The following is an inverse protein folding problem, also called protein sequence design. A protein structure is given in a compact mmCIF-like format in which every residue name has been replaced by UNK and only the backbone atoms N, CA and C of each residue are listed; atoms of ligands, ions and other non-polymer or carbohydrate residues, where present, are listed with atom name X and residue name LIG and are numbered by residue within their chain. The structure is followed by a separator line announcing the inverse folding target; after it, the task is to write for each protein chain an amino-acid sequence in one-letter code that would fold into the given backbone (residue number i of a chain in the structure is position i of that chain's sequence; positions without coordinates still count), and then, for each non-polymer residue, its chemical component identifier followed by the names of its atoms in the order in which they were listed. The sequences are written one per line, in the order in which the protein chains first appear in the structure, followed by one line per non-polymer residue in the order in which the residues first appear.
data_IF_101861197741
#
_entry.id   IF_101861197741
#
_cell.length_a   1.000
_cell.length_b   1.000
_cell.length_c   1.000
_cell.angle_alpha   90.00
_cell.angle_beta   90.00
_cell.angle_gamma   90.00
#
_symmetry.space_group_name_H-M   'P 1'
#
loop_
_entity.id
_entity.type
_entity.pdbx_description
1 polymer ?
#
# COMPACT_ATOMS: atom_id res chain seq x y z
N UNK A 1 1.36 -0.41 4.19
CA UNK A 1 2.83 0.20 3.85
C UNK A 1 3.05 1.93 4.50
N UNK A 2 2.30 2.65 3.63
CA UNK A 2 2.35 3.91 3.61
C UNK A 2 1.94 4.39 5.45
N UNK A 3 1.40 4.08 6.05
CA UNK A 3 0.81 3.99 7.20
C UNK A 3 2.51 4.14 8.08
N UNK A 4 2.80 2.91 8.11
CA UNK A 4 4.07 2.36 8.79
C UNK A 4 5.18 3.35 8.40
N UNK A 5 5.51 3.61 7.38
CA UNK A 5 6.11 5.06 6.68
C UNK A 5 6.24 5.98 7.90
N UNK A 6 5.14 6.71 7.67
CA UNK A 6 4.61 8.15 7.74
C UNK A 6 4.93 7.85 9.50
N UNK A 7 4.58 6.84 10.25
CA UNK A 7 4.60 7.06 11.86
C UNK A 7 5.79 6.49 12.30
N UNK A 8 6.39 5.72 11.60
CA UNK A 8 8.02 5.21 12.21
C UNK A 8 9.15 6.36 11.53
N UNK A 9 8.81 6.68 10.31
CA UNK A 9 10.32 7.24 9.59
C UNK A 9 9.85 9.30 9.78
N UNK A 10 8.72 9.44 9.52
CA UNK A 10 8.76 10.77 9.85
C UNK A 10 7.88 10.68 11.13
N UNK A 11 6.84 10.63 11.30
CA UNK A 11 5.70 11.43 12.69
C UNK A 11 7.11 11.26 14.11
N UNK A 12 7.71 10.09 14.17
CA UNK A 12 8.35 9.44 15.03
C UNK A 12 9.19 10.20 16.04
N UNK A 13 10.02 11.34 15.29
CA UNK A 13 10.72 12.12 15.29
C UNK A 13 10.37 13.26 16.24
N UNK A 14 9.36 13.59 16.08
CA UNK A 14 8.40 14.86 16.81
C UNK A 14 8.00 14.61 18.00
N UNK A 15 8.14 15.58 19.05
CA UNK A 15 7.17 15.12 20.44
C UNK A 15 6.16 16.20 20.07
N UNK A 16 5.03 15.22 20.22
CA UNK A 16 3.63 16.32 19.70
C UNK A 16 2.65 16.38 21.06
N UNK A 17 2.37 17.69 21.32
CA UNK A 17 1.83 18.28 22.53
C UNK A 17 0.51 18.19 22.65
N UNK A 18 0.09 18.39 21.72
CA UNK A 18 -1.60 18.62 21.18
C UNK A 18 -2.04 18.09 19.61
N UNK A 19 -3.15 18.27 19.48
CA UNK A 19 -4.15 17.82 18.43
C UNK A 19 -3.52 18.73 17.39
N UNK A 20 -3.72 20.13 17.22
CA UNK A 20 -3.32 21.26 16.13
C UNK A 20 -1.63 20.46 15.98
N UNK A 21 -1.07 20.23 16.97
CA UNK A 21 0.53 19.70 16.30
C UNK A 21 0.73 18.93 15.88
N UNK A 22 -0.28 17.94 16.28
CA UNK A 22 -0.30 16.53 15.46
C UNK A 22 -0.76 16.51 14.06
N UNK A 23 -1.62 17.75 13.48
CA UNK A 23 -2.23 17.68 12.53
C UNK A 23 -1.44 18.45 11.44
N UNK A 24 -0.56 19.46 12.02
CA UNK A 24 0.64 20.04 11.35
C UNK A 24 1.60 19.14 11.24
N UNK A 25 2.03 18.47 12.06
CA UNK A 25 3.26 17.37 12.03
C UNK A 25 2.86 16.72 10.75
N UNK A 26 1.65 15.87 10.73
CA UNK A 26 1.39 15.05 9.67
C UNK A 26 0.94 15.41 8.37
N UNK A 27 0.23 16.86 8.60
CA UNK A 27 0.39 17.30 7.16
C UNK A 27 1.61 17.82 6.65
N UNK A 28 2.76 18.07 7.30
CA UNK A 28 3.85 18.30 6.89
C UNK A 28 4.74 17.00 5.94
N UNK A 29 4.27 15.82 6.76
CA UNK A 29 5.33 14.29 6.83
C UNK A 29 4.51 13.74 5.58
N UNK A 30 3.05 13.72 5.34
CA UNK A 30 2.68 13.46 3.69
C UNK A 30 3.48 14.39 2.98
N UNK A 31 3.51 15.73 2.97
CA UNK A 31 3.91 16.34 1.42
C UNK A 31 4.91 15.92 1.42
N UNK A 32 6.12 15.91 2.40
CA UNK A 32 7.35 15.49 1.72
C UNK A 32 7.42 14.06 1.53
N UNK A 33 6.06 12.76 1.77
CA UNK A 33 6.21 11.65 1.45
C UNK A 33 6.02 11.55 0.15
N UNK A 34 4.86 12.48 -0.55
CA UNK A 34 4.24 12.76 -1.80
C UNK A 34 5.24 13.47 -2.67
N UNK A 35 6.07 14.14 -2.20
CA UNK A 35 6.31 15.53 -3.19
C UNK A 35 8.10 15.41 -2.87
N UNK A 36 8.65 14.70 -2.23
CA UNK A 36 10.32 14.22 -1.89
C UNK A 36 11.28 13.26 -1.88
N UNK A 37 10.34 12.13 -1.46
CA UNK A 37 10.41 10.92 -0.89
C UNK A 37 10.92 10.09 -2.80
N UNK A 38 11.46 9.78 -2.88
CA UNK A 38 11.64 8.90 -4.02
C UNK A 38 11.59 7.41 -4.13
N UNK A 39 10.81 6.77 -4.72
CA UNK A 39 9.95 5.47 -4.16
C UNK A 39 10.27 4.12 -5.80
N UNK A 40 10.49 3.36 -5.18
CA UNK A 40 11.92 2.53 -5.97
C UNK A 40 10.55 1.55 -6.66
N UNK A 41 9.44 1.55 -5.85
CA UNK A 41 7.95 0.95 -6.56
C UNK A 41 7.76 1.89 -8.33
N UNK A 42 8.14 2.80 -7.83
CA UNK A 42 7.68 3.58 -9.45
C UNK A 42 9.46 4.40 -9.87
N UNK A 43 10.14 3.97 -10.16
CA UNK A 43 11.35 4.01 -10.87
C UNK A 43 12.04 4.99 -9.85
N UNK A 44 11.87 5.40 -8.83
CA UNK A 44 12.75 6.50 -8.12
C UNK A 44 11.97 7.83 -8.37
N UNK A 45 10.76 7.77 -8.83
CA UNK A 45 9.67 9.04 -8.91
C UNK A 45 9.18 9.31 -7.56
N UNK A 46 8.57 10.25 -7.48
CA UNK A 46 7.51 11.12 -6.08
C UNK A 46 6.42 10.42 -6.63
N UNK A 47 5.48 10.35 -5.93
CA UNK A 47 4.39 10.15 -5.63
C UNK A 47 3.54 11.11 -6.33
N UNK A 48 3.54 12.76 -6.60
CA UNK A 48 3.10 13.55 -6.95
C UNK A 48 3.54 13.50 -8.23
N UNK A 49 4.35 13.48 -8.76
CA UNK A 49 5.14 13.62 -10.06
C UNK A 49 4.42 12.54 -10.49
N UNK A 50 4.26 11.55 -10.40
CA UNK A 50 3.67 10.46 -11.28
C UNK A 50 2.37 10.86 -11.63
N UNK A 51 1.46 11.05 -10.47
CA UNK A 51 -0.28 11.53 -10.17
C UNK A 51 -0.33 12.91 -10.78
N UNK A 52 0.64 13.99 -11.10
CA UNK A 52 0.26 15.02 -11.43
C UNK A 52 0.49 15.14 -13.70
N UNK A 53 2.07 13.87 -13.84
CA UNK A 53 2.05 13.99 -15.24
C UNK A 53 0.99 12.79 -16.09
N UNK A 54 0.56 11.78 -15.05
CA UNK A 54 -0.12 10.76 -15.87
C UNK A 54 0.73 9.82 -16.07
N UNK A 55 2.17 9.73 -15.60
CA UNK A 55 2.45 8.43 -15.67
C UNK A 55 2.67 7.15 -15.79
N UNK A 56 2.78 6.28 -16.69
CA UNK A 56 2.72 4.81 -16.90
C UNK A 56 4.02 4.29 -16.08
N UNK A 57 4.09 3.77 -14.94
CA UNK A 57 5.14 3.67 -14.34
C UNK A 57 5.24 1.96 -14.46
N UNK A 58 6.44 1.26 -14.61
CA UNK A 58 6.24 0.45 -14.72
C UNK A 58 6.56 -0.87 -13.24
N UNK A 59 5.56 -2.22 -13.15
CA UNK A 59 5.87 -3.06 -12.04
C UNK A 59 7.49 -3.21 -11.87
N UNK A 60 7.93 -3.18 -10.91
CA UNK A 60 9.36 -3.21 -10.69
C UNK A 60 9.67 -4.03 -10.02
N UNK A 61 8.42 -4.76 -9.14
CA UNK A 61 8.55 -5.73 -8.40
C UNK A 61 8.19 -7.79 -8.91
N UNK A 62 9.05 -8.02 -8.58
CA UNK A 62 8.71 -9.62 -8.70
C UNK A 62 7.49 -10.15 -8.12
N UNK A 63 6.80 -10.77 -8.90
CA UNK A 63 5.60 -11.74 -8.24
C UNK A 63 5.92 -13.18 -7.82
N UNK A 64 6.02 -13.53 -6.49
CA UNK A 64 6.32 -14.38 -6.29
C UNK A 64 5.52 -15.82 -6.52
N UNK A 65 4.27 -16.08 -6.15
CA UNK A 65 3.23 -16.48 -6.54
C UNK A 65 2.70 -16.61 -8.21
N UNK A 66 2.98 -18.02 -8.41
CA UNK A 66 2.55 -18.44 -9.92
C UNK A 66 1.19 -18.63 -10.16
N UNK A 67 1.13 -18.12 -11.14
CA UNK A 67 -0.41 -18.24 -11.60
C UNK A 67 -0.58 -19.29 -12.08
N UNK A 68 -1.54 -20.23 -11.09
CA UNK A 68 -1.45 -21.83 -11.45
C UNK A 68 -2.08 -21.65 -12.26
N UNK A 69 -2.54 -21.59 -13.91
CA UNK A 69 -3.07 -21.76 -14.94
C UNK A 69 -3.67 -23.46 -15.16
N UNK A 70 -3.67 -24.11 -14.08
CA UNK A 70 -4.72 -25.40 -13.97
C UNK A 70 -5.84 -25.42 -13.44
N UNK A 71 -6.37 -24.79 -14.21
CA UNK A 71 -7.60 -25.39 -13.17
C UNK A 71 -8.04 -26.75 -12.82
N UNK A 72 -7.84 -26.38 -11.35
CA UNK A 72 -7.71 -27.44 -10.71
C UNK A 72 -9.39 -28.18 -10.76
N UNK A 73 -9.83 -28.97 -11.69
CA UNK A 73 -10.93 -29.87 -11.49
C UNK A 73 -12.25 -28.94 -11.50
N UNK A 74 -13.50 -28.47 -12.29
CA UNK A 74 -14.39 -27.97 -12.65
C UNK A 74 -15.40 -28.57 -12.26
N UNK A 75 -15.19 -30.05 -11.66
CA UNK A 75 -16.07 -30.35 -11.20
C UNK A 75 -16.61 -30.72 -9.40
N UNK A 76 -15.22 -29.95 -8.82
CA UNK A 76 -15.41 -29.94 -7.67
C UNK A 76 -16.23 -28.43 -6.75
N UNK A 77 -16.63 -27.35 -8.00
CA UNK A 77 -17.11 -26.67 -7.23
C UNK A 77 -18.90 -27.15 -7.44
N UNK A 78 -18.83 -28.30 -7.62
CA UNK A 78 -20.54 -29.00 -7.53
C UNK A 78 -20.78 -29.85 -6.51
N UNK A 79 -20.07 -29.76 -5.14
CA UNK A 79 -19.83 -30.30 -4.14
C UNK A 79 -20.98 -29.32 -3.40
N UNK A 80 -22.38 -29.78 -3.07
CA UNK A 80 -23.03 -29.12 -2.03
C UNK A 80 -22.67 -28.22 -0.58
N UNK A 81 -22.82 -27.06 -0.79
CA UNK A 81 -22.68 -26.68 1.16
C UNK A 81 -22.73 -27.54 1.95
N UNK A 82 -21.99 -28.13 2.21
CA UNK A 82 -21.94 -28.76 4.02
C UNK A 82 -22.18 -28.08 5.12
N UNK A 83 -23.39 -28.48 5.45
CA UNK A 83 -23.60 -28.03 6.69
C UNK A 83 -24.15 -26.77 6.98
N UNK A 84 -24.98 -26.03 6.69
CA UNK A 84 -25.84 -24.97 8.04
C UNK A 84 -26.02 -25.84 9.04
N UNK A 85 -25.93 -25.12 9.86
CA UNK A 85 -26.77 -25.91 11.49
C UNK A 85 -25.22 -26.97 12.48
N UNK A 86 -25.50 -26.48 13.90
CA UNK A 86 -24.43 -26.80 14.87
C UNK A 86 -22.76 -26.46 14.94
N UNK A 87 -22.78 -25.29 16.00
CA UNK A 87 -23.73 -24.73 17.38
C UNK A 87 -24.03 -23.35 18.32
#
# INVERSE_FOLDING_TARGET
RINGILKHEYLNQYRINNITDARECLRSSVELYNNERPHFSIGLLTPELVHSQELNVERLWKNYYTKNTKIVNPLQDNEKTVNQYQD
#
